data_IF_853488098870
#
_entry.id   IF_853488098870
#
_cell.length_a   1.000
_cell.length_b   1.000
_cell.length_c   1.000
_cell.angle_alpha   90.00
_cell.angle_beta   90.00
_cell.angle_gamma   90.00
#
_symmetry.space_group_name_H-M   'P 1'
#
loop_
_entity.id
_entity.type
_entity.pdbx_description
1 polymer ?
#
# COMPACT_ATOMS: atom_id res chain seq x y z
N UNK A 1 98.21 -23.58 2.40
CA UNK A 1 98.67 -22.26 2.89
C UNK A 1 97.18 -21.68 2.84
N UNK A 2 96.68 -21.16 4.29
CA UNK A 2 96.87 -19.94 5.02
C UNK A 2 96.43 -19.11 4.11
N UNK A 3 94.95 -18.34 4.73
CA UNK A 3 94.85 -18.04 6.26
C UNK A 3 93.48 -17.75 6.67
N UNK A 4 93.11 -17.85 7.94
CA UNK A 4 92.11 -17.53 9.20
C UNK A 4 91.74 -15.64 8.51
N UNK A 5 90.35 -15.59 9.41
CA UNK A 5 89.86 -14.67 10.33
C UNK A 5 89.41 -13.44 9.14
N UNK A 6 88.34 -13.09 9.12
CA UNK A 6 87.55 -12.37 10.17
C UNK A 6 86.43 -12.22 10.86
N UNK A 7 85.43 -12.41 12.19
CA UNK A 7 84.61 -12.25 12.58
C UNK A 7 84.20 -11.44 12.93
N UNK A 8 82.96 -10.35 12.75
CA UNK A 8 82.05 -9.12 13.93
C UNK A 8 80.78 -9.28 13.15
N UNK A 9 79.98 -9.38 14.05
CA UNK A 9 78.79 -8.93 14.81
C UNK A 9 77.43 -8.16 14.06
N UNK A 10 76.49 -8.22 14.74
CA UNK A 10 75.33 -8.01 14.62
C UNK A 10 74.60 -7.31 14.35
N UNK A 11 73.34 -6.90 13.93
CA UNK A 11 72.31 -5.87 14.37
C UNK A 11 70.99 -6.37 14.32
N UNK A 12 70.58 -6.39 15.46
CA UNK A 12 69.41 -6.44 16.35
C UNK A 12 68.26 -5.30 14.92
N UNK A 13 67.28 -5.89 14.77
CA UNK A 13 66.04 -5.33 14.85
C UNK A 13 65.29 -6.39 14.70
N UNK A 14 64.24 -6.55 15.60
CA UNK A 14 63.25 -6.55 16.36
C UNK A 14 61.74 -6.54 15.60
N UNK A 15 61.47 -7.31 14.69
CA UNK A 15 60.63 -6.97 13.89
C UNK A 15 58.98 -7.21 15.06
N UNK A 16 58.51 -6.13 15.35
CA UNK A 16 57.40 -6.49 16.54
C UNK A 16 56.15 -6.58 15.64
N UNK A 17 55.37 -7.80 15.83
CA UNK A 17 53.65 -8.09 15.50
C UNK A 17 53.58 -7.27 16.23
N UNK A 18 53.00 -6.16 15.80
CA UNK A 18 51.38 -5.24 16.18
C UNK A 18 49.99 -5.74 15.22
N UNK A 19 49.50 -6.19 15.93
CA UNK A 19 48.24 -6.47 15.69
C UNK A 19 47.45 -5.78 15.61
N UNK A 20 46.92 -5.02 14.92
CA UNK A 20 46.08 -3.66 15.28
C UNK A 20 45.20 -3.21 14.54
N UNK A 21 43.89 -3.17 14.46
CA UNK A 21 42.50 -2.84 13.71
C UNK A 21 42.80 -2.54 12.21
N UNK A 22 41.67 -3.28 11.70
CA UNK A 22 41.02 -2.67 10.70
C UNK A 22 40.21 -1.12 11.00
N UNK A 23 40.40 -0.10 10.69
CA UNK A 23 40.11 1.23 11.22
C UNK A 23 39.74 2.08 9.84
N UNK A 24 38.50 2.10 9.60
CA UNK A 24 37.91 3.29 9.20
C UNK A 24 38.25 3.93 7.76
N UNK A 25 37.83 3.78 7.20
CA UNK A 25 37.95 4.71 5.19
C UNK A 25 37.78 6.29 5.61
N UNK A 26 38.93 6.75 5.28
CA UNK A 26 38.61 8.34 5.61
C UNK A 26 38.51 8.78 4.07
N UNK A 27 37.49 9.15 3.84
CA UNK A 27 37.22 9.89 2.38
C UNK A 27 37.29 11.35 3.12
N UNK A 28 38.44 11.68 2.53
CA UNK A 28 38.71 13.39 2.97
C UNK A 28 38.34 14.07 1.30
N UNK A 29 36.87 14.66 1.17
CA UNK A 29 36.38 15.17 0.24
C UNK A 29 37.18 15.67 -0.71
N UNK A 30 37.01 15.31 -2.37
CA UNK A 30 36.61 16.37 -3.39
C UNK A 30 35.70 15.82 -4.04
N UNK A 31 34.72 16.03 -4.39
CA UNK A 31 33.65 15.63 -5.23
C UNK A 31 32.88 16.81 -5.49
N UNK A 32 32.82 17.89 -6.69
CA UNK A 32 31.84 19.05 -6.42
C UNK A 32 30.85 18.56 -7.47
N UNK A 33 30.24 17.29 -7.03
CA UNK A 33 28.89 17.50 -7.94
C UNK A 33 28.19 17.49 -6.79
N UNK A 34 27.45 18.37 -6.93
CA UNK A 34 26.17 18.56 -6.63
C UNK A 34 25.24 17.74 -7.33
N UNK A 35 24.78 17.11 -6.33
CA UNK A 35 24.01 16.15 -6.96
C UNK A 35 22.64 16.11 -6.00
N UNK A 36 21.69 16.60 -6.65
CA UNK A 36 20.40 16.35 -7.02
C UNK A 36 19.75 15.19 -6.01
N UNK A 37 18.99 15.05 -5.49
CA UNK A 37 18.27 13.78 -4.71
C UNK A 37 18.90 13.17 -3.98
N UNK A 38 19.91 13.59 -2.97
CA UNK A 38 21.04 12.98 -2.43
C UNK A 38 21.20 13.31 -0.71
N UNK A 39 19.50 13.60 -0.71
CA UNK A 39 19.57 13.86 0.73
C UNK A 39 20.00 15.70 1.56
N UNK A 40 20.77 15.86 0.72
CA UNK A 40 21.63 17.38 1.66
C UNK A 40 21.28 18.17 0.35
N UNK A 41 21.05 19.98 1.13
CA UNK A 41 21.06 20.49 0.52
C UNK A 41 22.31 21.41 0.46
N UNK A 42 22.82 21.48 -1.26
CA UNK A 42 24.27 21.48 -1.57
C UNK A 42 24.14 22.87 -1.90
N UNK A 43 25.42 23.88 -2.28
CA UNK A 43 25.90 24.20 -2.72
C UNK A 43 25.28 24.99 -4.22
N UNK A 44 24.08 25.11 -4.51
CA UNK A 44 23.23 25.71 -6.03
C UNK A 44 22.37 25.00 -5.80
N UNK A 45 21.55 24.54 -5.10
CA UNK A 45 19.84 23.93 -4.90
C UNK A 45 20.07 25.09 -4.62
N UNK A 46 18.33 24.92 -4.66
CA UNK A 46 17.32 25.50 -3.70
C UNK A 46 16.27 24.38 -2.63
N UNK A 47 16.27 23.11 -3.11
CA UNK A 47 15.87 22.16 -2.27
C UNK A 47 16.75 21.13 -2.89
N UNK A 48 16.60 19.95 -1.78
CA UNK A 48 16.61 18.61 -2.18
C UNK A 48 16.27 17.71 -1.12
N UNK A 49 15.22 16.70 -1.52
CA UNK A 49 14.35 15.73 -0.47
C UNK A 49 14.85 14.31 -0.95
N UNK A 50 16.06 14.42 -1.20
CA UNK A 50 16.82 12.96 -1.09
C UNK A 50 15.89 12.10 -2.46
N UNK A 51 15.31 12.53 -2.99
CA UNK A 51 15.11 11.78 -4.62
C UNK A 51 15.01 12.63 -5.87
N UNK A 52 14.95 12.06 -7.13
CA UNK A 52 14.82 12.92 -8.50
C UNK A 52 13.47 12.73 -9.21
N UNK A 53 12.38 12.83 -8.22
CA UNK A 53 11.11 12.78 -8.52
C UNK A 53 10.19 13.90 -9.14
N UNK A 54 10.06 14.23 -10.29
CA UNK A 54 9.87 15.13 -10.62
C UNK A 54 8.05 16.20 -10.03
N UNK A 55 7.51 14.68 -9.39
CA UNK A 55 6.05 14.90 -8.64
C UNK A 55 6.03 14.95 -7.41
N UNK A 56 7.00 15.27 -6.85
CA UNK A 56 7.01 15.77 -5.10
C UNK A 56 7.30 17.41 -5.14
N UNK A 57 8.01 18.14 -4.14
CA UNK A 57 8.31 19.32 -3.91
C UNK A 57 9.54 19.82 -4.33
N UNK A 58 10.30 18.63 -4.86
CA UNK A 58 11.80 18.94 -5.22
C UNK A 58 12.11 18.40 -6.03
N UNK A 59 12.07 19.43 -7.64
CA UNK A 59 12.26 19.00 -8.88
C UNK A 59 13.73 17.93 -8.99
N UNK A 60 13.90 17.34 -10.26
CA UNK A 60 15.78 16.37 -10.41
C UNK A 60 16.64 17.50 -10.86
N UNK A 61 16.04 18.85 -11.02
CA UNK A 61 17.11 20.04 -11.27
C UNK A 61 16.83 20.60 -9.80
N UNK A 62 16.99 20.23 -8.83
CA UNK A 62 16.68 21.02 -7.54
C UNK A 62 16.55 22.74 -7.35
N UNK A 63 15.30 22.63 -7.89
CA UNK A 63 14.69 23.57 -7.77
C UNK A 63 13.50 23.30 -7.37
N UNK A 64 12.30 23.65 -6.58
CA UNK A 64 11.46 23.87 -5.89
C UNK A 64 10.64 23.47 -7.39
N UNK A 65 9.18 22.74 -6.93
CA UNK A 65 8.11 22.36 -8.05
C UNK A 65 7.22 23.59 -7.54
N UNK A 66 6.93 24.15 -8.28
CA UNK A 66 5.93 25.63 -8.52
C UNK A 66 4.99 25.50 -9.82
N UNK A 67 3.97 25.72 -9.26
CA UNK A 67 2.65 25.80 -10.32
C UNK A 67 3.09 26.29 -11.82
N UNK A 68 2.70 26.04 -12.77
CA UNK A 68 3.28 26.36 -14.04
C UNK A 68 4.44 25.93 -14.43
N UNK A 69 5.36 25.48 -13.88
CA UNK A 69 6.88 24.65 -14.21
C UNK A 69 6.65 23.39 -15.41
N UNK A 70 5.63 22.85 -15.73
CA UNK A 70 5.30 21.74 -16.32
C UNK A 70 5.32 20.50 -15.76
N UNK A 71 5.53 20.47 -14.75
CA UNK A 71 5.71 19.10 -13.87
C UNK A 71 4.53 19.26 -12.83
N UNK A 72 3.90 17.85 -12.27
CA UNK A 72 2.44 18.42 -10.99
C UNK A 72 3.04 17.67 -9.80
N UNK A 73 3.33 18.37 -8.76
CA UNK A 73 3.41 18.08 -7.48
C UNK A 73 2.40 17.48 -6.92
N UNK A 74 2.42 16.13 -6.88
CA UNK A 74 1.25 15.22 -6.11
C UNK A 74 0.73 15.45 -4.56
N UNK A 75 1.57 16.42 -4.03
CA UNK A 75 1.12 16.83 -2.56
C UNK A 75 0.47 17.72 -2.37
N UNK A 76 0.62 18.92 -3.28
CA UNK A 76 0.35 20.48 -3.49
C UNK A 76 -0.65 20.81 -4.73
N UNK A 77 -0.32 20.15 -5.44
CA UNK A 77 -1.03 20.30 -7.00
C UNK A 77 -2.18 19.20 -7.58
N UNK A 78 -2.85 19.98 -8.35
CA UNK A 78 -3.96 18.70 -8.47
C UNK A 78 -3.86 18.98 -10.03
N UNK A 79 -3.13 19.43 -10.68
CA UNK A 79 -2.29 20.19 -11.93
C UNK A 79 -1.66 21.12 -12.59
N UNK A 80 -1.03 21.05 -13.40
CA UNK A 80 0.24 21.76 -13.85
C UNK A 80 0.55 22.18 -15.31
N UNK A 81 -0.73 23.35 -15.50
CA UNK A 81 -0.64 23.96 -17.17
C UNK A 81 -1.77 23.02 -18.11
N UNK A 82 -0.92 22.42 -18.78
CA UNK A 82 -1.85 20.69 -19.82
C UNK A 82 -1.63 19.54 -19.18
N UNK A 83 -0.66 19.37 -18.15
CA UNK A 83 -0.15 18.83 -17.67
C UNK A 83 -1.79 18.29 -16.48
N UNK A 84 -3.06 18.00 -16.82
CA UNK A 84 -3.99 17.49 -16.14
C UNK A 84 -4.19 15.93 -15.24
N UNK A 85 -2.90 15.35 -15.03
CA UNK A 85 -3.05 13.90 -14.69
C UNK A 85 -3.59 12.87 -15.47
N UNK A 86 -3.88 13.35 -16.10
CA UNK A 86 -5.27 12.35 -17.43
C UNK A 86 -6.76 12.36 -16.91
N UNK A 87 -6.63 13.74 -16.20
CA UNK A 87 -8.48 14.25 -16.07
C UNK A 87 -8.42 15.09 -16.51
N UNK A 88 -10.03 14.53 -17.29
CA UNK A 88 -10.74 15.48 -18.28
C UNK A 88 -12.02 16.12 -17.84
N UNK A 89 -12.74 17.18 -18.12
CA UNK A 89 -14.14 16.58 -17.94
C UNK A 89 -15.33 16.07 -17.69
N UNK A 90 -15.03 14.87 -18.13
CA UNK A 90 -15.86 14.09 -18.38
C UNK A 90 -15.80 12.76 -17.21
N UNK A 91 -14.09 12.82 -16.88
CA UNK A 91 -13.70 12.40 -15.30
C UNK A 91 -14.47 12.87 -14.32
N UNK A 92 -14.96 14.32 -14.68
CA UNK A 92 -15.02 14.82 -13.44
C UNK A 92 -16.85 15.37 -13.59
N UNK A 93 -16.91 14.44 -13.99
CA UNK A 93 -19.04 14.30 -14.36
C UNK A 93 -19.17 15.76 -14.96
N UNK A 94 -19.07 16.26 -16.25
CA UNK A 94 -19.66 17.11 -17.10
C UNK A 94 -19.62 16.61 -18.70
N UNK A 95 -20.35 16.71 -19.11
CA UNK A 95 -21.12 15.86 -21.03
C UNK A 95 -19.87 16.43 -21.70
N UNK A 96 -19.38 17.12 -21.38
CA UNK A 96 -17.95 17.61 -22.38
C UNK A 96 -17.13 18.99 -21.71
N UNK A 97 -15.98 19.41 -22.77
CA UNK A 97 -15.47 20.87 -22.56
C UNK A 97 -13.81 20.20 -22.27
N UNK A 98 -13.64 21.36 -22.54
CA UNK A 98 -11.86 21.56 -21.92
C UNK A 98 -11.54 21.43 -20.58
N UNK A 99 -10.95 21.16 -19.74
CA UNK A 99 -10.19 21.30 -18.41
C UNK A 99 -9.42 22.38 -18.80
N UNK A 100 -9.21 22.92 -17.69
CA UNK A 100 -7.79 23.67 -17.57
C UNK A 100 -7.38 23.66 -16.15
N UNK A 101 -5.85 23.61 -16.10
CA UNK A 101 -5.40 24.03 -14.77
C UNK A 101 -5.22 25.47 -14.64
N UNK A 102 -5.70 25.99 -13.69
CA UNK A 102 -5.62 27.36 -13.23
C UNK A 102 -4.38 27.88 -12.74
N UNK A 103 -4.16 28.99 -12.21
CA UNK A 103 -2.74 29.86 -12.35
C UNK A 103 -2.51 29.59 -10.64
N UNK A 104 -3.30 29.08 -9.72
CA UNK A 104 -3.24 28.37 -8.90
C UNK A 104 -3.18 26.43 -8.30
N UNK A 105 -2.98 26.33 -9.77
CA UNK A 105 -2.51 24.75 -9.82
C UNK A 105 -4.28 23.93 -9.62
N UNK A 106 -4.93 24.35 -9.24
CA UNK A 106 -6.44 23.36 -9.18
C UNK A 106 -7.34 23.50 -10.36
N UNK A 107 -7.78 22.75 -10.45
CA UNK A 107 -8.81 21.85 -11.94
C UNK A 107 -9.86 23.22 -12.12
N UNK A 108 -9.88 24.15 -13.24
CA UNK A 108 -10.84 25.18 -13.52
C UNK A 108 -11.65 24.63 -14.56
N UNK A 109 -13.17 24.33 -13.88
CA UNK A 109 -14.06 23.61 -15.21
C UNK A 109 -15.29 24.88 -15.83
N UNK A 110 -14.79 25.88 -15.52
CA UNK A 110 -15.48 27.01 -16.51
C UNK A 110 -15.66 27.02 -17.99
N UNK A 111 -15.06 25.97 -18.44
CA UNK A 111 -15.17 25.85 -20.11
C UNK A 111 -15.48 23.84 -19.97
N UNK A 112 -15.68 23.85 -18.71
CA UNK A 112 -16.52 22.10 -18.91
C UNK A 112 -17.69 22.47 -19.20
N UNK A 113 -18.63 21.94 -20.31
CA UNK A 113 -20.22 21.67 -20.60
C UNK A 113 -20.96 21.33 -19.60
N UNK A 114 -22.42 21.78 -19.60
CA UNK A 114 -23.41 21.17 -18.55
C UNK A 114 -22.69 19.72 -17.78
N UNK A 115 -22.98 20.01 -16.22
CA UNK A 115 -22.78 18.68 -15.49
C UNK A 115 -24.04 18.06 -15.97
N UNK A 116 -23.63 17.18 -15.64
CA UNK A 116 -24.81 15.34 -15.95
C UNK A 116 -25.13 15.69 -14.75
N UNK A 117 -26.98 16.41 -15.29
CA UNK A 117 -28.04 16.66 -14.57
C UNK A 117 -28.82 15.00 -14.52
N UNK A 118 -29.13 14.28 -14.04
CA UNK A 118 -29.96 12.93 -14.21
C UNK A 118 -31.61 13.79 -14.58
N UNK A 119 -31.76 13.94 -15.89
CA UNK A 119 -32.94 13.96 -15.78
C UNK A 119 -33.98 12.67 -15.80
N UNK A 120 -35.08 13.03 -14.60
CA UNK A 120 -35.66 12.18 -13.94
C UNK A 120 -36.88 12.03 -15.00
N UNK A 121 -36.67 10.62 -15.46
CA UNK A 121 -37.65 9.72 -16.31
C UNK A 121 -39.36 10.32 -15.48
N UNK A 122 -39.81 11.21 -15.96
CA UNK A 122 -40.74 11.13 -15.03
C UNK A 122 -42.40 9.75 -15.95
N UNK A 123 -41.67 8.16 -14.39
CA UNK A 123 -43.54 7.69 -15.20
C UNK A 123 -44.36 8.17 -14.03
N UNK A 124 -45.34 8.64 -14.94
CA UNK A 124 -46.45 9.40 -13.96
C UNK A 124 -47.71 8.54 -13.39
N UNK A 125 -48.12 8.97 -12.07
CA UNK A 125 -49.24 8.51 -11.59
C UNK A 125 -49.25 7.34 -10.00
N UNK A 126 -48.68 8.20 -9.05
CA UNK A 126 -49.50 7.58 -7.85
C UNK A 126 -48.39 7.69 -6.68
N UNK A 127 -48.92 9.01 -5.90
CA UNK A 127 -48.24 9.38 -4.95
C UNK A 127 -47.17 9.24 -4.10
N UNK A 128 -45.82 10.21 -3.66
CA UNK A 128 -44.90 10.04 -2.94
C UNK A 128 -45.77 10.19 -1.39
N UNK A 129 -45.51 9.57 -0.47
CA UNK A 129 -45.15 9.52 1.23
C UNK A 129 -44.02 10.25 1.26
N UNK A 130 -43.42 11.27 2.08
CA UNK A 130 -41.74 11.61 2.32
C UNK A 130 -40.87 10.00 2.43
N UNK A 131 -40.38 9.84 1.34
CA UNK A 131 -39.58 8.38 1.56
C UNK A 131 -38.56 9.11 1.87
N UNK A 132 -37.49 9.38 2.76
CA UNK A 132 -36.53 9.68 2.68
C UNK A 132 -35.44 9.72 1.41
N UNK A 133 -34.81 10.98 0.70
CA UNK A 133 -33.91 11.15 -0.01
C UNK A 133 -32.75 10.36 0.21
N UNK A 134 -32.20 9.36 -0.60
CA UNK A 134 -30.88 8.62 -0.64
C UNK A 134 -29.89 9.87 -0.97
N UNK A 135 -28.99 10.11 0.52
CA UNK A 135 -27.95 10.76 0.69
C UNK A 135 -27.45 9.67 -0.77
N UNK A 136 -26.44 10.53 -1.51
CA UNK A 136 -25.11 9.57 -2.22
C UNK A 136 -24.80 8.89 -1.38
N UNK A 137 -25.28 7.97 -1.81
CA UNK A 137 -23.85 6.77 -0.47
C UNK A 137 -22.67 7.21 -1.22
N UNK A 138 -21.68 7.93 -0.06
CA UNK A 138 -20.24 7.59 0.00
C UNK A 138 -19.66 5.91 -0.32
N UNK A 139 -18.91 5.57 -1.37
CA UNK A 139 -18.94 4.64 -2.28
C UNK A 139 -17.55 4.29 -1.81
N UNK A 140 -17.36 3.77 -1.02
CA UNK A 140 -15.85 2.94 -0.11
C UNK A 140 -15.48 2.16 -1.15
N UNK A 141 -13.83 2.01 -0.81
CA UNK A 141 -13.02 0.96 -1.80
C UNK A 141 -13.06 1.69 -2.95
N UNK A 142 -13.43 2.80 -3.56
CA UNK A 142 -12.84 3.36 -4.75
C UNK A 142 -11.67 3.46 -5.38
N UNK A 143 -11.02 3.46 -4.20
CA UNK A 143 -9.54 4.89 -4.31
C UNK A 143 -9.27 6.10 -4.51
N UNK A 144 -10.61 6.36 -3.71
CA UNK A 144 -10.47 8.30 -4.05
C UNK A 144 -10.79 8.18 -2.52
N UNK A 145 -10.26 9.38 -1.98
CA UNK A 145 -10.81 9.63 -0.50
C UNK A 145 -11.94 10.73 -0.32
N UNK A 146 -12.57 10.13 -0.28
CA UNK A 146 -14.11 11.55 -0.14
C UNK A 146 -14.72 11.89 0.78
N UNK A 147 -15.19 13.23 1.47
CA UNK A 147 -15.81 13.47 2.04
C UNK A 147 -16.35 12.73 3.14
N UNK A 148 -15.71 12.46 4.17
CA UNK A 148 -16.87 11.54 4.96
C UNK A 148 -16.61 9.89 5.02
N UNK A 149 -14.92 9.50 4.02
CA UNK A 149 -14.11 8.68 4.59
C UNK A 149 -12.93 8.80 5.33
N UNK A 150 -12.32 7.27 5.52
CA UNK A 150 -11.80 7.46 6.55
C UNK A 150 -10.18 7.21 5.90
N UNK A 151 -10.85 6.32 4.74
CA UNK A 151 -9.59 5.66 3.78
C UNK A 151 -9.86 5.41 2.42
N UNK A 152 -9.02 5.32 1.24
CA UNK A 152 -9.65 5.78 0.01
C UNK A 152 -10.07 3.85 -0.69
N UNK A 153 -9.14 3.07 0.50
CA UNK A 153 -9.28 1.83 0.03
C UNK A 153 -10.45 0.90 0.99
N UNK A 154 -10.96 1.70 1.77
CA UNK A 154 -12.13 0.77 2.84
C UNK A 154 -13.01 0.14 2.57
N UNK A 155 -14.04 -0.70 3.09
CA UNK A 155 -15.08 -1.52 2.85
C UNK A 155 -16.00 -0.84 3.01
N UNK A 156 -17.06 -1.79 3.00
CA UNK A 156 -18.91 -1.08 2.93
C UNK A 156 -19.30 0.37 3.62
N UNK A 157 -18.83 0.41 4.59
CA UNK A 157 -18.64 1.13 5.52
C UNK A 157 -18.09 2.72 6.15
N UNK A 158 -17.43 2.80 4.84
CA UNK A 158 -16.59 4.11 4.99
C UNK A 158 -15.53 4.84 6.31
N UNK A 159 -15.66 3.53 7.06
CA UNK A 159 -15.29 3.92 8.14
C UNK A 159 -14.48 3.17 9.14
N UNK A 160 -13.06 3.51 9.51
CA UNK A 160 -12.52 2.24 10.16
C UNK A 160 -12.52 2.54 12.04
N UNK A 161 -13.69 1.76 12.08
CA UNK A 161 -14.45 2.68 13.51
C UNK A 161 -13.71 1.15 14.21
N UNK A 162 -13.28 1.13 14.94
CA UNK A 162 -12.49 0.28 16.26
C UNK A 162 -13.63 -0.09 16.99
N UNK A 163 -14.28 -0.98 17.14
CA UNK A 163 -15.37 -1.27 18.10
C UNK A 163 -15.18 -1.77 18.91
N UNK A 164 -15.95 -1.55 20.51
CA UNK A 164 -15.81 -2.60 21.51
C UNK A 164 -16.12 -4.17 21.24
N UNK A 165 -15.33 -4.77 21.39
CA UNK A 165 -14.93 -6.18 20.75
C UNK A 165 -15.68 -7.09 22.18
N UNK A 166 -16.75 -7.85 21.40
CA UNK A 166 -17.41 -9.25 22.85
C UNK A 166 -17.10 -10.66 22.08
N UNK A 167 -16.92 -11.21 22.99
CA UNK A 167 -16.80 -12.68 22.74
C UNK A 167 -18.10 -13.25 22.99
N UNK A 168 -18.85 -14.25 22.12
CA UNK A 168 -18.04 -15.05 21.32
C UNK A 168 -17.82 -14.37 20.12
N UNK A 169 -16.31 -14.44 19.25
CA UNK A 169 -16.24 -13.86 17.68
C UNK A 169 -17.11 -14.66 16.74
N UNK A 170 -16.22 -14.92 15.63
CA UNK A 170 -16.56 -15.79 14.42
C UNK A 170 -15.07 -16.11 13.83
N UNK A 171 -15.06 -17.44 13.34
CA UNK A 171 -13.94 -17.96 13.00
C UNK A 171 -14.55 -17.89 10.86
N UNK A 172 -14.03 -17.50 10.30
CA UNK A 172 -13.45 -17.15 9.01
C UNK A 172 -12.77 -18.15 8.38
N UNK A 173 -12.93 -19.32 7.58
CA UNK A 173 -12.38 -19.82 7.00
C UNK A 173 -12.18 -19.72 5.44
N UNK A 174 -10.59 -19.38 5.31
CA UNK A 174 -10.62 -18.67 3.68
C UNK A 174 -9.68 -20.06 3.14
N UNK A 175 -10.58 -20.25 1.79
CA UNK A 175 -10.55 -21.33 0.63
C UNK A 175 -10.30 -20.31 -0.34
N UNK A 176 -9.22 -20.75 -1.52
CA UNK A 176 -8.31 -20.59 -2.61
C UNK A 176 -8.87 -21.78 -3.68
N UNK A 177 -9.08 -21.44 -4.60
CA UNK A 177 -9.14 -21.96 -6.14
C UNK A 177 -8.00 -21.74 -7.08
N UNK A 178 -7.42 -22.58 -7.91
CA UNK A 178 -6.64 -21.92 -9.02
C UNK A 178 -6.87 -22.99 -9.68
N UNK A 179 -6.68 -22.40 -11.41
CA UNK A 179 -6.37 -23.53 -12.60
C UNK A 179 -4.76 -24.18 -12.55
N UNK A 180 -4.41 -23.99 -11.81
CA UNK A 180 -2.59 -24.78 -11.28
C UNK A 180 -2.70 -25.76 -9.63
N UNK A 181 -2.26 -26.63 -9.96
CA UNK A 181 -2.34 -27.64 -8.41
C UNK A 181 -0.76 -27.44 -7.97
N UNK A 182 0.02 -26.35 -8.55
CA UNK A 182 1.39 -26.58 -8.24
C UNK A 182 1.91 -24.74 -7.65
N UNK A 183 0.78 -23.99 -7.09
CA UNK A 183 1.09 -22.86 -6.32
C UNK A 183 1.47 -23.00 -5.22
N UNK A 184 3.24 -22.24 -5.35
CA UNK A 184 3.87 -21.82 -4.24
C UNK A 184 3.81 -20.81 -3.18
N UNK A 185 3.23 -20.13 -4.08
CA UNK A 185 3.19 -18.25 -3.27
C UNK A 185 1.65 -17.73 -3.32
N UNK A 186 0.94 -17.22 -2.69
CA UNK A 186 -0.08 -16.59 -2.56
C UNK A 186 -0.20 -15.58 -1.57
N UNK A 187 -0.71 -14.54 -2.48
CA UNK A 187 -1.17 -13.12 -1.79
C UNK A 187 -2.59 -13.09 -1.68
N UNK A 188 -3.38 -12.76 -0.34
CA UNK A 188 -4.89 -12.63 -0.47
C UNK A 188 -4.79 -11.64 0.54
N UNK A 189 -6.01 -11.01 0.04
CA UNK A 189 -6.17 -9.64 1.04
C UNK A 189 -7.59 -10.10 1.34
N UNK A 190 -8.14 -10.58 2.67
CA UNK A 190 -9.21 -10.73 3.15
C UNK A 190 -9.86 -9.28 3.90
N UNK A 191 -10.47 -8.78 3.16
CA UNK A 191 -11.59 -8.02 4.03
C UNK A 191 -12.97 -7.95 4.27
N UNK A 192 -12.62 -7.01 5.74
CA UNK A 192 -13.96 -7.54 6.59
C UNK A 192 -14.63 -6.15 6.97
N UNK A 193 -15.97 -5.67 7.30
CA UNK A 193 -16.65 -4.85 8.19
C UNK A 193 -15.74 -4.86 9.44
N UNK A 194 -15.41 -3.59 9.58
CA UNK A 194 -15.12 -3.11 11.02
C UNK A 194 -16.06 -2.44 11.79
N UNK A 195 -16.90 -2.44 11.45
CA UNK A 195 -18.60 -2.08 12.09
C UNK A 195 -18.74 -3.30 13.37
N UNK A 196 -18.49 -4.62 12.59
CA UNK A 196 -19.12 -5.50 12.59
C UNK A 196 -18.39 -6.42 13.26
N UNK A 197 -16.65 -6.67 12.59
CA UNK A 197 -15.94 -8.16 13.01
C UNK A 197 -14.82 -7.14 13.41
N UNK A 198 -13.66 -7.12 14.44
CA UNK A 198 -13.08 -6.76 14.99
C UNK A 198 -11.73 -7.98 14.92
N UNK A 199 -10.55 -7.04 14.14
CA UNK A 199 -9.46 -8.35 14.60
C UNK A 199 -7.91 -7.47 16.23
N UNK A 200 -7.82 -7.85 17.12
CA UNK A 200 -7.54 -6.74 17.61
C UNK A 200 -5.88 -6.78 17.48
N UNK A 201 -5.15 -5.52 17.27
CA UNK A 201 -3.81 -4.99 17.06
C UNK A 201 -3.96 -4.21 15.13
N UNK A 202 -2.96 -4.35 14.96
CA UNK A 202 -3.11 -3.62 13.46
C UNK A 202 -1.47 -4.16 13.05
N UNK A 203 -1.40 -4.00 11.47
CA UNK A 203 -0.03 -4.36 10.89
C UNK A 203 0.35 -5.73 11.15
N UNK A 204 1.60 -5.95 11.09
CA UNK A 204 2.23 -7.02 11.52
C UNK A 204 2.22 -7.58 12.82
N UNK A 205 1.92 -7.02 13.71
CA UNK A 205 1.53 -7.23 14.97
C UNK A 205 1.41 -8.98 15.49
N UNK A 206 2.27 -9.18 16.23
CA UNK A 206 2.30 -10.73 16.83
C UNK A 206 0.70 -11.14 17.06
N UNK A 207 -0.22 -10.40 17.80
CA UNK A 207 -1.62 -10.34 17.98
C UNK A 207 -2.34 -11.13 17.37
N UNK A 208 -2.30 -10.30 15.47
CA UNK A 208 -2.95 -10.23 14.37
C UNK A 208 -2.53 -11.69 13.74
N UNK A 209 -1.10 -11.99 13.87
CA UNK A 209 -0.49 -13.27 13.26
C UNK A 209 -1.23 -14.67 13.99
N UNK A 210 -1.45 -14.33 15.76
CA UNK A 210 -1.91 -15.15 16.51
C UNK A 210 -3.58 -15.34 15.56
N UNK A 211 -4.10 -14.26 15.41
CA UNK A 211 -5.74 -14.86 14.94
C UNK A 211 -5.79 -16.09 13.35
N UNK A 212 -4.64 -15.48 12.86
CA UNK A 212 -4.58 -16.74 11.60
C UNK A 212 -4.47 -18.06 12.03
N UNK A 213 -5.10 -18.94 12.56
CA UNK A 213 -4.78 -20.28 13.19
C UNK A 213 -5.10 -21.46 11.34
N UNK A 214 -5.05 -22.59 12.09
CA UNK A 214 -4.88 -23.79 10.74
C UNK A 214 -4.09 -23.79 9.93
N UNK A 215 -3.34 -22.71 9.08
CA UNK A 215 -2.48 -22.16 8.44
C UNK A 215 -1.86 -23.70 7.59
N UNK A 216 -1.24 -23.88 6.68
CA UNK A 216 -0.71 -25.19 5.89
C UNK A 216 0.71 -25.46 7.05
N UNK A 217 1.61 -26.36 6.89
CA UNK A 217 2.14 -26.70 7.82
C UNK A 217 3.53 -25.94 7.19
N UNK A 218 4.79 -25.15 7.81
CA UNK A 218 5.82 -24.19 7.42
C UNK A 218 5.68 -23.40 5.87
N UNK A 219 4.31 -22.88 5.98
CA UNK A 219 3.92 -21.71 5.42
C UNK A 219 4.42 -20.84 5.79
N UNK A 220 5.29 -19.68 4.97
CA UNK A 220 6.09 -18.52 5.47
C UNK A 220 4.78 -17.90 5.75
N UNK A 221 4.23 -17.22 6.64
CA UNK A 221 3.31 -16.36 6.54
C UNK A 221 3.34 -14.92 7.04
N UNK A 222 3.66 -13.84 6.38
CA UNK A 222 3.39 -12.64 6.58
C UNK A 222 2.23 -12.36 6.51
N UNK A 223 1.61 -11.71 7.71
CA UNK A 223 0.23 -11.31 8.37
C UNK A 223 0.31 -9.67 8.31
N UNK A 224 -0.04 -8.91 7.44
CA UNK A 224 -0.61 -7.24 7.60
C UNK A 224 -1.86 -6.75 7.70
N UNK A 225 -2.05 -6.14 9.10
CA UNK A 225 -3.74 -5.68 9.51
C UNK A 225 -3.75 -4.54 8.70
N UNK A 226 -4.79 -3.94 7.88
CA UNK A 226 -4.79 -2.50 7.34
C UNK A 226 -5.88 -2.36 8.14
N UNK A 227 -6.99 -2.54 9.32
CA UNK A 227 -7.82 -2.40 10.03
C UNK A 227 -8.94 -2.40 9.19
N UNK A 228 -8.79 -2.72 7.92
CA UNK A 228 -10.39 -2.79 7.37
C UNK A 228 -10.06 -4.35 6.11
N UNK A 229 -8.73 -4.63 6.55
CA UNK A 229 -8.24 -5.85 5.28
C UNK A 229 -7.43 -6.43 6.01
N UNK A 230 -7.51 -8.12 6.20
CA UNK A 230 -6.35 -8.38 6.26
C UNK A 230 -5.36 -9.00 5.14
N UNK A 231 -3.85 -8.46 4.86
CA UNK A 231 -3.17 -8.72 4.07
C UNK A 231 -2.68 -10.33 4.32
N UNK A 232 -2.49 -11.34 3.65
CA UNK A 232 -2.01 -12.79 3.93
C UNK A 232 -0.84 -13.00 2.81
N UNK A 233 0.48 -13.39 2.83
CA UNK A 233 1.24 -13.20 2.44
C UNK A 233 1.59 -14.75 2.45
N UNK A 234 1.46 -15.91 1.84
CA UNK A 234 1.69 -17.46 1.65
C UNK A 234 2.92 -17.85 0.89
N UNK A 235 3.64 -18.62 1.40
CA UNK A 235 5.18 -19.07 0.43
C UNK A 235 5.36 -20.13 1.04
N UNK A 236 5.72 -21.05 0.52
CA UNK A 236 5.87 -22.39 0.07
C UNK A 236 6.87 -22.94 -0.75
N UNK A 237 7.64 -24.01 0.10
CA UNK A 237 8.77 -24.77 -1.01
C UNK A 237 7.68 -25.99 -1.63
N UNK A 238 6.47 -26.53 -0.69
CA UNK A 238 6.01 -27.40 -1.29
C UNK A 238 4.35 -26.88 -2.16
N UNK A 239 3.85 -27.13 -2.74
CA UNK A 239 2.58 -26.80 -3.28
C UNK A 239 1.32 -26.22 -2.56
N UNK A 240 1.22 -25.44 -2.25
CA UNK A 240 0.01 -25.10 -1.57
C UNK A 240 -1.23 -25.54 -1.38
N UNK A 241 -2.54 -26.86 -0.57
CA UNK A 241 -2.88 -27.57 -0.88
C UNK A 241 -4.42 -26.38 -1.40
N UNK A 242 -5.11 -27.06 -2.67
CA UNK A 242 -6.26 -26.48 -3.16
C UNK A 242 -7.26 -26.70 -1.84
N UNK A 243 -8.42 -25.23 -1.72
CA UNK A 243 -9.41 -24.98 -1.10
C UNK A 243 -8.75 -24.46 0.47
N UNK A 244 -9.18 -24.67 1.82
CA UNK A 244 -9.02 -24.00 2.73
C UNK A 244 -7.62 -23.99 3.06
N UNK A 245 -6.93 -22.70 3.43
CA UNK A 245 -5.82 -22.74 3.76
C UNK A 245 -5.53 -22.19 4.82
N UNK A 246 -6.29 -21.06 5.19
CA UNK A 246 -6.12 -20.88 6.92
C UNK A 246 -7.25 -20.66 7.41
N UNK A 247 -8.16 -20.57 8.79
CA UNK A 247 -9.10 -19.72 9.67
C UNK A 247 -8.67 -18.45 10.13
N UNK A 248 -8.92 -17.24 10.30
CA UNK A 248 -9.46 -16.30 11.11
C UNK A 248 -9.98 -16.18 12.33
N UNK A 249 -9.57 -15.82 13.07
CA UNK A 249 -10.62 -15.70 14.49
C UNK A 249 -10.90 -14.43 14.78
N UNK A 250 -12.14 -13.71 13.88
CA UNK A 250 -12.13 -12.69 14.76
C UNK A 250 -13.33 -12.09 16.07
N UNK A 251 -13.34 -11.14 16.68
CA UNK A 251 -14.35 -10.37 17.32
C UNK A 251 -15.58 -10.07 17.10
N UNK A 252 -16.51 -10.69 17.35
CA UNK A 252 -17.46 -9.35 17.07
C UNK A 252 -18.10 -8.18 18.19
N UNK A 253 -18.55 -7.34 17.27
CA UNK A 253 -18.77 -6.35 17.66
C UNK A 253 -20.06 -5.79 18.88
N UNK A 254 -19.97 -5.47 20.26
CA UNK A 254 -21.15 -5.29 20.93
C UNK A 254 -22.74 -5.09 20.54
N UNK A 255 -21.99 -3.81 19.85
CA UNK A 255 -23.41 -3.36 19.01
C UNK A 255 -23.94 -3.76 17.42
N UNK A 256 -23.01 -4.95 17.42
CA UNK A 256 -23.85 -5.38 15.82
C UNK A 256 -24.08 -6.42 15.59
N UNK A 257 -25.09 -6.84 14.78
CA UNK A 257 -25.65 -8.32 14.31
C UNK A 257 -23.90 -9.35 14.48
N UNK A 258 -24.36 -10.44 14.56
CA UNK A 258 -23.38 -10.99 14.60
C UNK A 258 -22.56 -11.42 12.88
N UNK A 259 -21.23 -11.59 12.79
CA UNK A 259 -21.40 -11.42 11.80
C UNK A 259 -21.19 -12.46 10.62
N UNK A 260 -22.09 -12.37 9.39
CA UNK A 260 -22.33 -13.25 8.58
C UNK A 260 -21.14 -13.08 7.20
N UNK A 261 -21.49 -14.28 6.27
CA UNK A 261 -20.60 -14.19 5.13
C UNK A 261 -20.49 -13.02 4.21
N UNK A 262 -21.21 -12.03 4.49
CA UNK A 262 -21.38 -11.00 3.44
C UNK A 262 -20.46 -10.13 3.66
N UNK A 263 -20.52 -10.07 5.50
CA UNK A 263 -19.64 -9.22 5.77
C UNK A 263 -18.26 -9.39 5.86
N UNK A 264 -17.68 -10.13 5.18
CA UNK A 264 -16.22 -10.79 4.58
C UNK A 264 -15.65 -10.87 3.06
N UNK A 265 -15.33 -10.36 2.75
CA UNK A 265 -14.48 -10.70 1.07
C UNK A 265 -13.31 -11.06 1.19
N UNK A 266 -12.93 -11.65 -0.13
CA UNK A 266 -11.76 -12.15 -0.70
C UNK A 266 -11.13 -11.69 -1.64
N UNK A 267 -9.67 -11.27 -1.78
CA UNK A 267 -9.71 -10.93 -3.25
C UNK A 267 -7.99 -11.45 -2.89
N UNK A 268 -7.77 -12.33 -4.18
CA UNK A 268 -6.13 -12.83 -4.67
C UNK A 268 -5.61 -11.49 -5.09
N UNK A 269 -4.61 -10.95 -4.69
CA UNK A 269 -3.63 -9.70 -5.35
C UNK A 269 -2.39 -10.89 -6.12
N UNK A 270 -1.96 -11.85 -5.50
CA UNK A 270 -0.74 -12.20 -5.97
C UNK A 270 -1.30 -14.08 -5.82
N UNK A 271 -0.31 -14.39 -7.22
CA UNK A 271 -0.90 -16.34 -7.07
C UNK A 271 0.51 -16.61 -8.35
N UNK A 272 0.71 -17.46 -7.87
CA UNK A 272 2.47 -18.03 -8.21
C UNK A 272 3.22 -19.59 -8.16
N UNK A 273 3.20 -19.86 -8.82
CA UNK A 273 4.03 -21.31 -9.15
C UNK A 273 5.71 -20.94 -9.13
N UNK A 274 6.22 -21.92 -9.50
CA UNK A 274 7.77 -21.95 -9.23
C UNK A 274 8.26 -21.64 -10.50
N UNK A 275 7.44 -21.38 -11.76
CA UNK A 275 7.69 -21.20 -12.83
C UNK A 275 7.19 -19.94 -13.20
N UNK A 276 6.92 -18.36 -12.42
CA UNK A 276 5.77 -17.40 -12.22
C UNK A 276 4.45 -17.11 -12.13
N UNK A 277 4.00 -16.04 -12.33
CA UNK A 277 2.50 -16.01 -12.21
C UNK A 277 1.48 -16.43 -12.65
N UNK A 278 0.50 -16.63 -11.93
CA UNK A 278 -0.33 -17.45 -12.77
C UNK A 278 -1.44 -16.76 -12.43
N UNK A 279 -2.71 -16.57 -13.51
CA UNK A 279 -3.54 -16.21 -13.44
C UNK A 279 -5.06 -16.58 -13.11
N UNK A 280 -6.33 -16.06 -12.75
CA UNK A 280 -7.56 -17.32 -12.63
C UNK A 280 -7.55 -17.52 -11.08
N UNK A 281 -6.89 -17.33 -10.52
CA UNK A 281 -6.70 -17.79 -8.88
C UNK A 281 -7.57 -17.14 -8.11
N UNK A 282 -8.90 -17.47 -7.61
CA UNK A 282 -9.79 -17.08 -7.11
C UNK A 282 -9.53 -17.28 -5.51
N UNK A 283 -10.91 -16.74 -4.52
CA UNK A 283 -10.91 -17.34 -3.07
C UNK A 283 -11.62 -16.71 -2.67
N UNK A 284 -12.54 -17.70 -1.64
CA UNK A 284 -13.67 -17.25 -0.93
C UNK A 284 -13.88 -17.48 0.56
N UNK A 285 -14.50 -16.66 1.18
CA UNK A 285 -14.69 -16.87 2.53
C UNK A 285 -15.99 -17.17 3.09
N UNK A 286 -16.11 -18.45 3.95
CA UNK A 286 -17.01 -18.89 4.63
C UNK A 286 -16.75 -18.92 6.06
N UNK A 287 -18.33 -18.44 6.65
CA UNK A 287 -18.05 -18.55 8.32
C UNK A 287 -18.70 -19.52 8.69
N UNK A 288 -17.80 -19.81 10.15
CA UNK A 288 -18.09 -21.12 10.81
C UNK A 288 -19.50 -20.80 11.79
N UNK A 289 -20.35 -22.26 11.15
CA UNK A 289 -21.70 -22.34 11.50
C UNK A 289 -22.89 -21.38 10.78
N UNK A 290 -22.44 -21.15 9.49
CA UNK A 290 -23.47 -20.64 8.37
C UNK A 290 -23.68 -21.86 7.57
#
# INVERSE_FOLDING_TARGET
>A
MNVFRSIVLPAMVVLLMALGACGGGGSSGESPFVLCGNGHLDQGEKCDDGNTLDSDDCLSTCVLAVCGDGFVDLNSEECDGDALRGRDCSTLGYAAGKLICSATCRFDTSQCGPAFTPTPTVLATGTPTPTATPTPLTRCGNGVLESGETCDACPGDCSVSACSAVAPGVTVSVSYDSPDDSIAGLTVLVGYRSSVANLPGSGSMASVAARVKNKPSNAITAVNDLDYALRVVLSRANPIPLGRIFTIDFDACDTAPPPAAVDFGCTVEGCANRFGRVDGCTCVVTVGGQ
#
